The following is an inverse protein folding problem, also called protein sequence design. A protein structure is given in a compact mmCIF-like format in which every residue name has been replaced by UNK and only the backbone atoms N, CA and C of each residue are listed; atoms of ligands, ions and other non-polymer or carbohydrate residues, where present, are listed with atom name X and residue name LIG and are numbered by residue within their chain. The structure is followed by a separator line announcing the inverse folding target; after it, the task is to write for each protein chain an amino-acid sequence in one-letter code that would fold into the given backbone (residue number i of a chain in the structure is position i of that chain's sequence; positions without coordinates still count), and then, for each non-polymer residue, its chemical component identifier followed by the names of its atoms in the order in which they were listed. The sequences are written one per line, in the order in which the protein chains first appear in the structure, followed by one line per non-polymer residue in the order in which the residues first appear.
data_IF_288382226741
#
_entry.id   IF_288382226741
#
_cell.length_a   1.000
_cell.length_b   1.000
_cell.length_c   1.000
_cell.angle_alpha   90.00
_cell.angle_beta   90.00
_cell.angle_gamma   90.00
#
_symmetry.space_group_name_H-M   'P 1'
#
loop_
_entity.id
_entity.type
_entity.pdbx_description
1 polymer ?
#
# COMPACT_ATOMS: atom_id res chain seq x y z
N UNK A 1 20.36 13.50 12.76
CA UNK A 1 20.72 12.78 11.64
C UNK A 1 20.24 11.54 11.70
N UNK A 2 20.01 10.65 13.23
CA UNK A 2 19.31 9.27 13.24
C UNK A 2 18.40 8.98 13.27
N UNK A 3 17.97 8.01 12.37
CA UNK A 3 16.75 7.67 11.98
C UNK A 3 15.31 8.20 10.68
N UNK A 4 16.36 8.69 9.63
CA UNK A 4 15.66 8.58 8.52
C UNK A 4 15.44 7.28 7.57
N UNK A 5 16.40 6.15 7.81
CA UNK A 5 16.10 5.02 7.43
C UNK A 5 15.87 4.03 7.56
N UNK A 6 14.82 3.79 8.71
CA UNK A 6 13.70 2.90 8.89
C UNK A 6 12.37 3.95 8.17
N UNK A 7 12.32 5.52 8.06
CA UNK A 7 11.59 5.77 7.51
C UNK A 7 11.31 5.86 6.13
N UNK A 8 12.91 5.33 5.53
CA UNK A 8 13.08 5.68 4.18
C UNK A 8 12.86 3.80 3.19
N UNK A 9 13.70 2.64 4.40
CA UNK A 9 12.73 1.08 4.22
C UNK A 9 11.37 1.54 4.08
N UNK A 10 10.48 1.77 5.59
CA UNK A 10 9.24 1.39 4.74
C UNK A 10 8.36 2.58 3.52
N UNK A 11 9.18 3.84 2.92
CA UNK A 11 8.91 4.41 1.88
C UNK A 11 8.83 3.49 0.54
N UNK A 12 10.18 2.76 0.63
CA UNK A 12 10.60 1.66 -0.47
C UNK A 12 9.76 0.36 -0.20
N UNK A 13 9.22 0.04 1.19
CA UNK A 13 7.93 -0.84 0.72
C UNK A 13 6.76 -0.75 0.39
N UNK A 14 6.80 1.10 0.25
CA UNK A 14 5.15 1.46 -0.12
C UNK A 14 5.37 1.71 -1.46
N UNK A 15 6.51 1.90 -1.70
CA UNK A 15 6.78 2.11 -3.47
C UNK A 15 6.33 0.55 -4.04
N UNK A 16 7.23 -0.32 -3.45
CA UNK A 16 7.19 -1.86 -4.21
C UNK A 16 5.71 -2.66 -3.81
N UNK A 17 5.04 -1.76 -2.74
CA UNK A 17 3.23 -2.27 -2.99
C UNK A 17 2.82 -1.52 -3.86
N UNK A 18 3.05 -0.34 -4.32
CA UNK A 18 2.64 0.53 -5.90
C UNK A 18 2.51 -0.41 -6.76
N UNK A 19 3.80 -0.43 -6.90
CA UNK A 19 4.47 -1.14 -8.22
C UNK A 19 4.22 -2.54 -8.32
N UNK A 20 3.62 -3.12 -7.28
CA UNK A 20 3.00 -4.65 -7.20
C UNK A 20 1.59 -4.38 -7.95
N UNK A 21 0.84 -3.26 -7.40
CA UNK A 21 -0.46 -2.89 -7.70
C UNK A 21 -0.96 -2.14 -8.63
N UNK A 22 0.15 -1.80 -9.84
CA UNK A 22 0.11 -1.53 -11.08
C UNK A 22 -0.02 -2.93 -11.91
N UNK A 23 0.47 -4.30 -11.61
CA UNK A 23 0.18 -5.69 -12.18
C UNK A 23 -1.16 -6.35 -11.95
N UNK A 24 -1.71 -5.66 -10.64
CA UNK A 24 -2.72 -5.91 -9.99
C UNK A 24 -3.86 -5.68 -10.58
N UNK A 25 -4.05 -3.93 -10.93
CA UNK A 25 -4.63 -2.92 -11.38
C UNK A 25 -4.73 -3.86 -13.00
N UNK A 26 -4.05 -3.52 -14.21
CA UNK A 26 -3.81 -4.42 -15.24
C UNK A 26 -4.56 -6.04 -15.52
N UNK A 27 -4.50 -6.72 -14.40
CA UNK A 27 -5.02 -7.98 -14.12
C UNK A 27 -6.17 -8.04 -14.02
N UNK A 28 -7.10 -7.35 -13.70
CA UNK A 28 -8.26 -6.80 -13.26
C UNK A 28 -8.48 -6.37 -14.45
N UNK A 29 -8.09 -5.21 -15.06
CA UNK A 29 -8.25 -4.69 -16.28
C UNK A 29 -8.90 -5.85 -17.34
N UNK A 30 -7.73 -6.86 -17.62
CA UNK A 30 -7.73 -7.60 -18.67
C UNK A 30 -8.77 -8.86 -18.32
N UNK A 31 -9.12 -8.84 -16.56
CA UNK A 31 -10.46 -9.88 -16.65
C UNK A 31 -11.67 -9.59 -17.03
N UNK A 32 -11.86 -7.97 -16.83
CA UNK A 32 -12.99 -7.19 -16.95
C UNK A 32 -13.06 -7.51 -19.15
N UNK A 33 -12.32 -7.56 -19.69
CA UNK A 33 -12.17 -7.18 -21.33
C UNK A 33 -12.04 -8.76 -21.47
N UNK A 34 -11.97 -10.21 -20.70
CA UNK A 34 -12.85 -11.06 -20.61
C UNK A 34 -13.66 -11.47 -20.44
N UNK A 35 -15.05 -10.36 -20.24
CA UNK A 35 -16.22 -10.78 -19.78
C UNK A 35 -17.10 -10.03 -20.49
N UNK A 36 -18.40 -10.43 -21.57
CA UNK A 36 -19.54 -9.97 -22.04
C UNK A 36 -19.86 -8.51 -21.59
N UNK A 37 -20.06 -7.62 -22.01
CA UNK A 37 -20.47 -6.34 -21.55
C UNK A 37 -21.89 -6.15 -20.76
N UNK A 38 -21.60 -5.96 -19.21
CA UNK A 38 -22.84 -5.89 -18.19
C UNK A 38 -22.04 -5.05 -17.12
N UNK A 39 -22.88 -5.11 -16.26
CA UNK A 39 -22.61 -4.48 -14.89
C UNK A 39 -21.98 -5.14 -13.83
N UNK A 40 -21.55 -6.42 -13.52
CA UNK A 40 -20.00 -7.26 -13.29
C UNK A 40 -18.80 -6.55 -14.71
N UNK A 41 -18.84 -6.44 -15.51
CA UNK A 41 -17.45 -6.00 -15.93
C UNK A 41 -17.57 -4.72 -16.24
N UNK A 42 -18.40 -3.50 -15.73
CA UNK A 42 -18.27 -2.32 -15.41
C UNK A 42 -17.32 -1.83 -14.19
N UNK A 43 -18.16 -2.82 -13.46
CA UNK A 43 -17.58 -2.94 -11.80
C UNK A 43 -15.93 -3.35 -11.49
N UNK A 44 -15.66 -4.09 -12.56
CA UNK A 44 -14.41 -4.86 -12.51
C UNK A 44 -13.18 -3.68 -13.14
N UNK A 45 -13.82 -2.94 -14.12
CA UNK A 45 -12.98 -1.83 -14.98
C UNK A 45 -12.76 -0.95 -13.71
N UNK A 46 -14.23 -0.38 -12.71
CA UNK A 46 -13.88 0.86 -12.16
C UNK A 46 -13.09 0.28 -10.14
N UNK A 47 -12.84 -1.02 -10.84
CA UNK A 47 -12.21 -2.10 -9.51
C UNK A 47 -10.41 -1.71 -10.19
N UNK A 48 -10.12 -2.07 -11.00
CA UNK A 48 -9.09 -1.58 -11.40
C UNK A 48 -8.38 -0.54 -11.91
N UNK A 49 -9.25 1.00 -12.01
CA UNK A 49 -8.97 2.09 -12.04
C UNK A 49 -8.66 2.53 -10.46
N UNK A 50 -9.50 2.35 -9.27
CA UNK A 50 -9.12 2.36 -7.91
C UNK A 50 -7.76 1.89 -7.64
N UNK A 51 -7.49 0.51 -8.01
CA UNK A 51 -6.08 -0.21 -7.49
C UNK A 51 -5.53 0.52 -8.08
N UNK A 52 -5.53 0.76 -9.42
CA UNK A 52 -4.34 1.55 -9.88
C UNK A 52 -4.22 3.25 -9.37
N UNK A 53 -5.39 3.73 -8.93
CA UNK A 53 -5.41 4.91 -8.16
C UNK A 53 -4.53 4.98 -6.96
N UNK A 54 -4.99 4.22 -6.33
CA UNK A 54 -4.39 3.86 -4.96
C UNK A 54 -2.98 3.31 -4.81
N UNK A 55 -2.63 2.60 -5.69
CA UNK A 55 -1.21 2.29 -6.22
C UNK A 55 -0.11 3.39 -6.19
N UNK A 56 -0.92 4.44 -7.43
CA UNK A 56 -0.79 5.79 -7.43
C UNK A 56 -0.42 6.44 -6.52
N UNK A 57 -1.35 6.87 -5.74
CA UNK A 57 -1.37 7.56 -4.55
C UNK A 57 -0.43 6.96 -3.28
N UNK A 58 -0.31 6.02 -3.16
CA UNK A 58 0.43 5.27 -2.27
C UNK A 58 2.01 5.34 -2.37
N UNK A 59 2.54 5.56 -3.68
CA UNK A 59 3.95 5.59 -4.60
C UNK A 59 4.15 7.38 -4.05
N UNK A 60 2.97 8.21 -4.26
CA UNK A 60 3.31 9.23 -4.39
C UNK A 60 3.57 9.87 -3.05
N UNK A 61 2.64 9.58 -1.69
CA UNK A 61 2.68 9.66 -0.50
C UNK A 61 3.92 9.53 -0.20
N UNK A 62 4.53 7.83 -0.28
CA UNK A 62 5.68 6.97 -0.06
C UNK A 62 6.84 8.07 -0.36
N UNK A 63 7.22 9.01 -1.42
CA UNK A 63 8.20 9.39 -2.41
C UNK A 63 8.12 10.92 -1.36
N UNK A 64 7.06 11.52 -1.23
CA UNK A 64 7.06 13.07 -1.19
C UNK A 64 6.55 12.93 0.67
N UNK A 65 6.60 11.77 1.66
CA UNK A 65 5.87 11.98 3.12
C UNK A 65 6.75 11.07 3.55
N UNK A 66 6.33 10.03 3.40
CA UNK A 66 7.30 8.73 4.11
C UNK A 66 8.54 8.90 4.21
N UNK A 67 9.39 9.45 3.06
CA UNK A 67 10.86 9.24 3.05
C UNK A 67 11.27 10.15 3.84
N UNK A 68 10.69 11.44 3.42
CA UNK A 68 10.61 12.70 4.64
C UNK A 68 10.64 12.44 6.36
N UNK A 69 9.93 10.97 6.38
CA UNK A 69 9.47 10.97 7.98
C UNK A 69 8.84 11.68 8.61
N UNK A 70 7.45 11.88 7.56
CA UNK A 70 6.16 13.28 7.54
C UNK A 70 5.38 12.48 8.63
N UNK A 71 4.81 13.01 9.46
CA UNK A 71 4.03 12.34 10.41
C UNK A 71 2.42 12.14 9.68
N UNK A 72 2.39 13.20 9.21
CA UNK A 72 1.07 13.20 7.86
C UNK A 72 1.09 11.64 7.43
N UNK A 73 2.35 11.64 6.53
CA UNK A 73 2.70 10.99 5.26
C UNK A 73 2.80 8.93 6.08
N UNK A 74 2.85 8.98 7.06
CA UNK A 74 2.82 8.16 8.38
C UNK A 74 1.37 7.35 8.42
N UNK A 75 0.38 8.43 8.81
CA UNK A 75 -0.67 7.81 8.50
C UNK A 75 -1.82 7.95 6.85
N UNK A 76 -1.68 8.74 6.43
CA UNK A 76 -2.34 8.71 5.67
C UNK A 76 -1.50 7.17 4.38
N UNK A 77 -0.38 7.13 4.55
CA UNK A 77 -0.24 5.66 3.22
C UNK A 77 -0.58 4.51 4.38
N UNK A 78 -0.28 4.60 5.84
CA UNK A 78 -1.04 3.17 6.13
C UNK A 78 -2.46 2.98 6.14
N UNK A 79 -3.22 3.88 6.24
CA UNK A 79 -4.45 4.15 5.77
C UNK A 79 -4.92 4.10 4.80
N UNK A 80 -4.84 4.42 3.75
CA UNK A 80 -4.94 4.21 2.24
C UNK A 80 -4.45 3.26 1.74
N UNK A 81 -3.03 2.17 1.92
CA UNK A 81 -3.26 1.08 1.49
C UNK A 81 -4.01 0.01 2.32
N UNK A 82 -4.07 0.20 3.70
CA UNK A 82 -4.86 -0.55 4.95
C UNK A 82 -6.24 -0.69 3.85
N UNK A 83 -7.18 0.70 3.14
CA UNK A 83 -8.58 0.22 2.62
C UNK A 83 -8.65 -0.13 1.36
N UNK A 84 -6.86 -0.46 0.71
CA UNK A 84 -6.88 -1.69 -0.17
C UNK A 84 -6.68 -3.02 -0.09
N UNK A 85 -5.73 -3.19 0.62
CA UNK A 85 -5.42 -4.72 1.65
C UNK A 85 -6.45 -5.07 2.06
N UNK A 86 -6.63 -4.47 3.75
CA UNK A 86 -8.20 -5.21 4.20
C UNK A 86 -9.16 -5.71 3.10
N UNK A 87 -10.25 -5.28 2.56
CA UNK A 87 -10.90 -5.86 1.90
C UNK A 87 -10.64 -6.97 1.05
N UNK A 88 -9.04 -6.80 -0.06
CA UNK A 88 -8.58 -7.92 -0.60
C UNK A 88 -8.37 -8.87 0.34
N UNK A 89 -7.72 -8.67 1.70
CA UNK A 89 -7.32 -10.13 2.34
C UNK A 89 -8.76 -10.61 2.82
N UNK A 90 -10.15 -9.83 3.14
CA UNK A 90 -11.45 -10.60 3.45
C UNK A 90 -12.04 -11.34 2.46
N UNK A 91 -12.03 -10.74 1.38
CA UNK A 91 -12.53 -11.27 -0.14
C UNK A 91 -12.11 -11.98 -0.91
N UNK A 92 -10.55 -12.32 -1.11
CA UNK A 92 -9.89 -12.66 -1.91
C UNK A 92 -9.13 -13.58 -1.19
N UNK A 93 -8.21 -13.30 -0.27
CA UNK A 93 -7.11 -14.01 0.41
C UNK A 93 -7.76 -15.31 1.64
N UNK A 94 -8.77 -14.50 2.25
CA UNK A 94 -9.05 -15.68 3.33
C UNK A 94 -10.32 -16.70 2.70
N UNK A 95 -10.78 -16.37 1.77
CA UNK A 95 -11.73 -17.50 0.91
C UNK A 95 -11.09 -18.32 -0.24
N UNK A 96 -9.91 -18.36 -0.39
CA UNK A 96 -8.35 -19.25 -1.18
C UNK A 96 -8.55 -18.98 -2.51
N UNK A 97 -9.12 -18.00 -2.85
CA UNK A 97 -9.23 -17.80 -4.23
C UNK A 97 -7.72 -17.12 -4.55
N UNK A 98 -6.65 -16.54 -4.16
CA UNK A 98 -5.24 -16.39 -4.66
C UNK A 98 -4.39 -18.06 -3.54
N UNK A 99 -3.32 -18.11 -3.87
CA UNK A 99 -2.18 -18.74 -3.43
C UNK A 99 -1.89 -18.13 -1.96
N UNK A 100 -1.54 -18.31 -1.04
CA UNK A 100 -1.09 -17.32 -0.26
C UNK A 100 0.59 -16.87 -0.39
N UNK A 101 1.01 -17.83 -1.16
CA UNK A 101 2.61 -17.37 -1.39
C UNK A 101 2.69 -16.52 -2.13
N UNK A 102 1.68 -16.03 -2.92
CA UNK A 102 2.05 -15.22 -4.02
C UNK A 102 0.80 -13.91 -3.64
N UNK A 103 -0.39 -14.50 -3.05
CA UNK A 103 -1.16 -13.39 -2.39
C UNK A 103 -1.82 -12.39 -1.40
N UNK A 104 -0.24 -12.83 -0.19
CA UNK A 104 -0.10 -12.37 0.98
C UNK A 104 1.21 -10.89 0.62
N UNK A 105 2.08 -10.98 -0.42
CA UNK A 105 3.25 -9.99 -0.95
C UNK A 105 2.62 -8.55 -0.85
N UNK A 106 1.20 -8.17 -1.16
CA UNK A 106 0.22 -7.04 -1.38
C UNK A 106 0.47 -6.39 1.08
N UNK A 107 0.06 -6.86 1.20
CA UNK A 107 -0.23 -7.49 3.13
C UNK A 107 1.25 -6.75 3.60
N UNK A 108 1.86 -7.83 3.06
CA UNK A 108 2.96 -8.16 3.85
C UNK A 108 4.13 -6.64 3.48
N UNK A 109 4.15 -6.46 2.62
CA UNK A 109 4.31 -4.94 1.94
C UNK A 109 4.13 -3.81 2.61
N UNK A 110 2.46 -3.67 2.86
CA UNK A 110 1.74 -2.81 3.83
C UNK A 110 2.02 -2.66 5.39
N UNK A 111 2.18 -3.96 6.24
CA UNK A 111 2.14 -4.17 7.19
C UNK A 111 4.25 -3.68 7.44
N UNK A 112 5.22 -3.98 6.67
CA UNK A 112 6.54 -4.24 6.83
C UNK A 112 6.54 -2.24 6.81
N UNK A 113 5.84 -1.81 5.33
CA UNK A 113 6.01 0.10 5.35
C UNK A 113 5.47 0.87 6.86
N UNK A 114 4.42 0.48 6.94
CA UNK A 114 3.48 0.71 8.37
C UNK A 114 4.57 0.77 9.73
N UNK A 115 5.14 -0.73 10.08
CA UNK A 115 6.23 -0.95 10.63
C UNK A 115 7.28 -0.31 10.88
N UNK A 116 8.57 0.12 9.51
CA UNK A 116 9.05 0.76 9.34
C UNK A 116 9.06 2.57 9.50
N UNK A 117 8.11 2.62 8.53
CA UNK A 117 7.42 4.66 9.16
C UNK A 117 7.31 3.78 10.48
N UNK A 118 6.63 3.79 11.25
CA UNK A 118 6.38 3.72 12.60
C UNK A 118 7.64 3.97 13.31
N UNK A 119 8.62 2.94 13.27
CA UNK A 119 10.16 3.32 13.92
C UNK A 119 10.84 4.35 13.85
N UNK A 120 10.46 5.39 12.07
CA UNK A 120 11.12 6.37 11.94
C UNK A 120 10.44 7.50 12.12
N UNK A 121 9.40 7.66 13.01
CA UNK A 121 8.25 8.10 14.10
C UNK A 121 8.73 7.96 15.20
N UNK A 122 8.64 6.96 15.91
CA UNK A 122 9.18 6.65 17.35
C UNK A 122 10.11 7.86 17.46
N UNK A 123 11.55 7.05 17.08
CA UNK A 123 12.66 7.49 16.71
C UNK A 123 12.55 9.13 17.16
N UNK A 124 11.87 9.65 16.53
CA UNK A 124 11.74 11.10 16.13
C UNK A 124 11.14 11.80 17.27
N UNK A 125 9.95 10.95 18.07
CA UNK A 125 9.38 11.63 19.11
C UNK A 125 10.37 10.98 20.63
N UNK A 126 11.21 10.38 20.19
CA UNK A 126 12.31 10.37 21.56
C UNK A 126 13.69 11.08 21.64
N UNK A 127 13.74 11.69 20.11
CA UNK A 127 14.73 13.11 20.30
C UNK A 127 14.01 14.17 21.02
N UNK A 128 13.15 14.31 20.23
CA UNK A 128 12.21 15.49 20.78
C UNK A 128 11.95 15.75 22.27
N UNK A 129 11.52 14.93 22.60
CA UNK A 129 11.58 14.54 24.46
C UNK A 129 12.58 14.86 24.69
N UNK A 130 13.80 14.11 24.56
CA UNK A 130 15.41 14.71 24.98
C UNK A 130 15.82 15.84 25.11
N UNK A 131 15.12 16.91 24.17
CA UNK A 131 15.65 17.64 23.95
C UNK A 131 14.76 18.80 24.58
N UNK A 132 14.14 18.59 25.13
CA UNK A 132 12.43 19.65 25.82
C UNK A 132 13.25 19.60 27.20
#
# INVERSE_FOLDING_TARGET
MFNTISARIGAACYVLWGLLHYGVAYNVYQSALGLPPSMAQGRLFQNAFYLFSFATAGIVIAVSLNWHNSRAGFWANALLVGVADVPFILFVLVPGYLPLLFGSLGPDLWVAGMLFTGLGQASRGAVTRATA
#
